data_IF_567921205195
#
_entry.id   IF_567921205195
#
_cell.length_a   1.000
_cell.length_b   1.000
_cell.length_c   1.000
_cell.angle_alpha   90.00
_cell.angle_beta   90.00
_cell.angle_gamma   90.00
#
_symmetry.space_group_name_H-M   'P 1'
#
loop_
_entity.id
_entity.type
_entity.pdbx_description
1 polymer ?
#
# COMPACT_ATOMS: atom_id res chain seq x y z
N UNK A 1 -21.79 9.99 -20.36
CA UNK A 1 -22.62 9.65 -19.30
C UNK A 1 -22.79 8.31 -19.15
N UNK A 2 -23.09 7.15 -20.00
CA UNK A 2 -23.58 5.65 -19.89
C UNK A 2 -22.36 5.06 -20.02
N UNK A 3 -21.36 5.10 -20.16
CA UNK A 3 -19.86 4.23 -20.00
C UNK A 3 -19.23 4.45 -18.99
N UNK A 4 -19.43 5.65 -18.16
CA UNK A 4 -18.80 6.21 -16.66
C UNK A 4 -19.95 5.58 -15.06
N UNK A 5 -21.31 5.38 -15.31
CA UNK A 5 -22.14 4.49 -14.79
C UNK A 5 -21.31 3.15 -15.03
N UNK A 6 -21.39 2.61 -16.40
CA UNK A 6 -21.20 1.41 -16.42
C UNK A 6 -19.27 0.76 -15.49
N UNK A 7 -18.90 1.28 -15.46
CA UNK A 7 -17.56 1.41 -15.20
C UNK A 7 -17.39 1.83 -13.64
N UNK A 8 -17.86 2.42 -13.18
CA UNK A 8 -17.96 2.45 -11.71
C UNK A 8 -18.82 1.09 -10.79
N UNK A 9 -20.24 1.13 -11.98
CA UNK A 9 -20.54 -0.30 -11.31
C UNK A 9 -19.63 -1.47 -11.35
N UNK A 10 -18.97 -1.44 -12.30
CA UNK A 10 -17.98 -2.63 -12.12
C UNK A 10 -17.12 -2.50 -11.53
N UNK A 11 -16.48 -1.44 -11.29
CA UNK A 11 -15.69 -1.42 -9.68
C UNK A 11 -16.33 -1.48 -8.62
N UNK A 12 -17.67 -1.17 -8.56
CA UNK A 12 -18.27 -1.79 -7.05
C UNK A 12 -18.60 -3.08 -6.82
N UNK A 13 -18.68 -4.10 -8.18
CA UNK A 13 -18.78 -5.38 -8.45
C UNK A 13 -17.74 -6.10 -8.07
N UNK A 14 -16.43 -5.72 -8.11
CA UNK A 14 -15.43 -5.94 -7.98
C UNK A 14 -14.38 -6.04 -6.81
N UNK A 15 -15.04 -4.56 -5.89
CA UNK A 15 -14.64 -4.28 -4.35
C UNK A 15 -15.10 -4.55 -3.23
N UNK A 16 -17.03 -4.64 -3.05
CA UNK A 16 -17.68 -4.43 -2.44
C UNK A 16 -18.71 -5.68 -1.84
N UNK A 17 -18.00 -6.32 -0.62
CA UNK A 17 -19.05 -7.42 -0.47
C UNK A 17 -20.08 -7.07 0.89
N UNK A 18 -21.37 -6.72 0.45
CA UNK A 18 -22.42 -6.11 1.60
C UNK A 18 -22.35 -7.06 2.66
N UNK A 19 -22.51 -8.51 2.33
CA UNK A 19 -22.40 -9.86 3.21
C UNK A 19 -21.70 -9.76 4.49
N UNK A 20 -20.25 -8.98 4.36
CA UNK A 20 -19.12 -9.16 4.98
C UNK A 20 -19.03 -7.91 5.34
N UNK A 21 -19.76 -6.80 5.23
CA UNK A 21 -19.64 -5.24 5.74
C UNK A 21 -18.98 -4.61 4.81
N UNK A 22 -17.95 -5.15 3.32
CA UNK A 22 -16.64 -4.47 3.03
C UNK A 22 -17.90 -3.04 2.06
N UNK A 23 -17.39 -2.08 2.04
CA UNK A 23 -17.93 -1.11 1.18
C UNK A 23 -16.33 0.42 1.50
N UNK A 24 -17.15 1.17 0.32
CA UNK A 24 -16.02 1.86 0.79
C UNK A 24 -15.94 2.71 1.76
N UNK A 25 -14.96 3.04 1.77
CA UNK A 25 -14.13 4.01 3.13
C UNK A 25 -14.51 3.34 4.26
N UNK A 26 -14.61 1.78 4.49
CA UNK A 26 -15.42 0.80 5.67
C UNK A 26 -13.74 0.42 6.74
N UNK A 27 -12.93 0.40 5.44
CA UNK A 27 -11.87 -0.16 6.18
C UNK A 27 -10.34 0.19 5.98
N UNK A 28 -9.95 0.60 6.42
CA UNK A 28 -8.21 0.86 6.88
C UNK A 28 -7.44 0.44 5.56
N UNK A 29 -6.87 1.42 4.50
CA UNK A 29 -6.38 0.87 3.54
C UNK A 29 -4.58 0.78 4.12
N UNK A 30 -4.08 -0.77 3.87
CA UNK A 30 -2.72 -0.95 4.99
C UNK A 30 -1.86 -1.09 4.10
N UNK A 31 -1.87 -0.79 2.83
CA UNK A 31 -0.97 -0.58 1.62
C UNK A 31 0.46 0.39 1.57
N UNK A 32 0.07 1.46 2.46
CA UNK A 32 1.13 2.17 2.96
C UNK A 32 1.23 2.66 4.05
N UNK A 33 2.11 3.61 4.55
CA UNK A 33 2.15 3.61 6.18
C UNK A 33 1.72 5.16 6.63
N UNK A 34 1.34 5.76 5.45
CA UNK A 34 1.18 7.56 5.52
C UNK A 34 0.03 7.53 6.86
N UNK A 35 -1.33 7.10 6.11
CA UNK A 35 -2.69 7.84 6.90
C UNK A 35 -2.67 6.71 7.98
N UNK A 36 -2.23 5.43 7.80
CA UNK A 36 -2.64 3.90 8.23
C UNK A 36 -1.56 3.23 8.87
N UNK A 37 -0.93 2.24 10.10
CA UNK A 37 -0.51 2.01 10.08
C UNK A 37 0.73 1.04 9.00
N UNK A 38 -0.39 0.48 8.16
CA UNK A 38 0.00 -0.38 7.18
C UNK A 38 0.95 -1.74 7.60
N UNK A 39 2.02 -2.06 7.25
CA UNK A 39 2.44 -3.44 7.72
C UNK A 39 3.30 -3.32 9.22
N UNK A 40 3.26 -1.96 9.99
CA UNK A 40 3.75 -2.02 11.30
C UNK A 40 3.09 -2.01 12.44
N UNK A 41 1.30 -2.25 11.57
CA UNK A 41 0.38 -3.19 11.93
C UNK A 41 0.68 -4.49 13.24
N UNK A 42 1.47 -4.87 12.26
CA UNK A 42 1.98 -6.46 12.92
C UNK A 42 3.61 -6.34 13.29
N UNK A 43 3.95 -5.55 12.33
CA UNK A 43 5.54 -5.71 12.10
C UNK A 43 5.98 -4.39 13.29
N UNK A 44 5.20 -3.77 14.20
CA UNK A 44 6.14 -2.42 14.96
C UNK A 44 7.30 -3.58 16.09
N UNK A 45 7.02 -4.99 16.43
CA UNK A 45 7.71 -5.52 17.04
C UNK A 45 6.79 -5.72 18.83
N UNK A 46 5.64 -4.80 18.46
CA UNK A 46 4.59 -5.57 19.74
C UNK A 46 4.09 -6.65 19.62
N UNK A 47 4.08 -7.74 18.44
CA UNK A 47 3.35 -8.62 18.24
C UNK A 47 4.89 -9.69 18.25
N UNK A 48 5.21 -10.23 19.81
CA UNK A 48 6.58 -10.67 19.89
C UNK A 48 5.89 -11.96 20.73
N UNK A 49 6.16 -13.27 20.73
CA UNK A 49 5.97 -14.75 21.21
C UNK A 49 7.21 -15.28 22.42
N UNK A 50 6.59 -15.52 23.12
CA UNK A 50 6.82 -15.33 24.41
C UNK A 50 8.44 -15.67 24.68
N UNK A 51 9.11 -16.65 23.85
CA UNK A 51 10.50 -16.51 23.67
C UNK A 51 11.40 -15.27 22.62
N UNK A 52 10.03 -14.49 22.81
CA UNK A 52 11.01 -13.12 22.98
C UNK A 52 10.92 -12.34 20.37
N UNK A 53 10.45 -13.68 19.96
CA UNK A 53 10.65 -13.69 18.66
C UNK A 53 9.61 -12.96 18.16
N UNK A 54 9.98 -11.96 17.54
CA UNK A 54 8.46 -10.74 17.02
C UNK A 54 8.74 -10.67 15.14
N UNK A 55 7.75 -10.54 14.72
CA UNK A 55 7.58 -10.70 13.21
C UNK A 55 8.52 -9.46 12.85
N UNK A 56 9.65 -9.88 11.74
CA UNK A 56 10.68 -9.17 11.78
C UNK A 56 10.16 -7.65 10.74
N UNK A 57 10.99 -6.69 11.03
CA UNK A 57 10.88 -5.88 10.23
C UNK A 57 11.38 -5.18 8.98
N UNK A 58 11.86 -6.08 8.65
CA UNK A 58 12.57 -6.30 6.88
C UNK A 58 11.51 -5.54 6.14
N UNK A 59 11.18 -5.11 5.51
CA UNK A 59 11.19 -4.80 4.44
C UNK A 59 10.26 -5.16 3.55
N UNK A 60 12.15 -5.56 2.78
CA UNK A 60 12.73 -6.57 1.96
C UNK A 60 11.96 -8.00 1.58
N UNK A 61 11.27 -8.02 2.62
CA UNK A 61 10.37 -9.24 3.06
C UNK A 61 9.49 -9.45 1.96
N UNK A 62 8.48 -8.29 1.97
CA UNK A 62 7.17 -8.08 1.14
C UNK A 62 7.81 -7.21 -0.56
N UNK A 63 8.97 -6.03 -0.09
CA UNK A 63 8.87 -5.14 -1.06
C UNK A 63 9.86 -5.16 -1.95
N UNK A 64 10.22 -4.51 -2.73
CA UNK A 64 11.50 -3.98 -3.46
C UNK A 64 11.52 -3.00 -2.93
N UNK A 65 11.62 -1.70 -2.39
CA UNK A 65 11.97 -1.13 -2.24
C UNK A 65 13.02 -0.09 -3.14
N UNK A 66 12.69 0.93 -3.90
CA UNK A 66 13.69 0.90 -4.84
C UNK A 66 13.52 2.63 -4.30
N UNK A 67 13.50 3.08 -3.76
CA UNK A 67 13.25 4.57 -3.07
C UNK A 67 12.70 4.98 -1.77
N UNK A 68 13.64 5.58 -1.40
CA UNK A 68 12.94 5.85 -0.17
C UNK A 68 13.38 7.54 0.54
N UNK A 69 12.71 8.89 0.66
CA UNK A 69 13.30 10.08 1.48
C UNK A 69 14.27 10.74 0.01
N UNK A 70 14.42 10.54 -0.86
CA UNK A 70 15.30 10.38 -1.89
C UNK A 70 14.61 11.86 -2.98
N UNK A 71 14.97 13.05 -2.85
CA UNK A 71 14.52 14.03 -3.73
C UNK A 71 14.23 13.99 -5.00
N UNK A 72 14.91 12.76 -5.72
CA UNK A 72 15.42 12.58 -7.23
C UNK A 72 16.34 11.40 -7.41
N UNK A 73 15.34 10.22 -7.20
CA UNK A 73 16.13 8.83 -6.79
C UNK A 73 15.73 8.29 -8.66
N UNK A 74 17.39 8.20 -8.85
CA UNK A 74 17.76 7.88 -9.97
C UNK A 74 16.70 6.59 -10.73
N UNK A 75 16.93 5.92 -9.84
CA UNK A 75 16.04 4.63 -10.45
C UNK A 75 14.39 4.58 -10.92
N UNK A 76 14.25 5.52 -10.45
CA UNK A 76 12.68 6.32 -11.01
C UNK A 76 13.05 6.52 -12.38
N UNK A 77 13.80 7.55 -12.38
CA UNK A 77 14.12 8.16 -13.67
C UNK A 77 14.52 6.94 -15.17
N UNK A 78 15.35 6.31 -14.51
CA UNK A 78 15.73 4.81 -14.82
C UNK A 78 14.30 3.86 -15.75
N UNK A 79 13.52 3.82 -14.87
CA UNK A 79 12.05 2.97 -14.86
C UNK A 79 11.03 3.46 -15.35
N UNK A 80 10.95 4.66 -15.81
CA UNK A 80 10.59 5.77 -16.51
C UNK A 80 8.97 5.91 -15.55
N UNK A 81 9.54 6.02 -14.40
CA UNK A 81 8.11 6.16 -13.75
C UNK A 81 8.19 7.86 -13.35
N UNK A 82 9.25 8.58 -13.45
CA UNK A 82 9.41 10.17 -12.52
C UNK A 82 10.01 10.26 -14.14
N UNK A 83 9.68 11.91 -14.55
CA UNK A 83 10.57 12.56 -15.82
C UNK A 83 11.78 12.87 -15.13
N UNK A 84 12.93 12.99 -15.73
CA UNK A 84 14.41 13.63 -15.91
C UNK A 84 14.00 14.82 -15.48
N UNK A 85 13.98 15.08 -14.11
CA UNK A 85 14.50 16.58 -13.85
C UNK A 85 15.60 17.81 -14.17
N UNK A 86 15.94 17.69 -15.95
CA UNK A 86 17.32 18.35 -16.07
C UNK A 86 16.68 19.74 -15.55
N UNK A 87 17.22 20.17 -14.33
CA UNK A 87 18.03 21.59 -13.34
C UNK A 87 16.49 22.71 -13.72
#
# INVERSE_FOLDING_TARGET
MKAGAAEVLAIWNRNIFPEMNVTWGRYPMNIGHTDFPGCFRCHDGSHAAKNGDAITQDCGACDNLLAMDEANPKVLTDLGITESKSR
#
